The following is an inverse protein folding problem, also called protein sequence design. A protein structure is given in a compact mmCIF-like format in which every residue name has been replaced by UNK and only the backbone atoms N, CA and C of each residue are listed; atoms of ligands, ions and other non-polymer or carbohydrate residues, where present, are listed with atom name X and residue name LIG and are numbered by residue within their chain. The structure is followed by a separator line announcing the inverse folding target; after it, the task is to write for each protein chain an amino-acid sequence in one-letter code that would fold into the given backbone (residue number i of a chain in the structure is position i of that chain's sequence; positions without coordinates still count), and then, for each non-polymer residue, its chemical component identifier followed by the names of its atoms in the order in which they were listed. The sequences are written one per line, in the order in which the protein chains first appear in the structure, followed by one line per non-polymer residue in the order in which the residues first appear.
data_IF_962122981248
#
_entry.id   IF_962122981248
#
_cell.length_a   1.000
_cell.length_b   1.000
_cell.length_c   1.000
_cell.angle_alpha   90.00
_cell.angle_beta   90.00
_cell.angle_gamma   90.00
#
_symmetry.space_group_name_H-M   'P 1'
#
loop_
_entity.id
_entity.type
_entity.pdbx_description
1 polymer ?
#
# COMPACT_ATOMS: atom_id res chain seq x y z
N UNK A 1 41.36 -44.33 48.00
CA UNK A 1 41.73 -43.97 46.55
C UNK A 1 40.55 -42.55 46.63
N UNK A 2 40.83 -41.40 46.41
CA UNK A 2 40.63 -40.22 45.66
C UNK A 2 39.80 -40.65 44.01
N UNK A 3 38.89 -40.35 43.69
CA UNK A 3 38.26 -40.22 42.56
C UNK A 3 36.32 -39.03 42.42
N UNK A 4 36.34 -38.17 42.44
CA UNK A 4 35.31 -37.07 42.26
C UNK A 4 35.30 -37.08 40.77
N UNK A 5 34.10 -37.52 39.96
CA UNK A 5 34.14 -36.98 38.62
C UNK A 5 32.70 -36.11 38.53
N UNK A 6 32.53 -35.02 38.51
CA UNK A 6 31.24 -34.67 38.22
C UNK A 6 31.60 -33.77 36.98
N UNK A 7 30.78 -34.32 36.17
CA UNK A 7 30.32 -33.71 34.78
C UNK A 7 29.24 -31.91 35.25
N UNK A 8 29.70 -31.34 35.25
CA UNK A 8 28.83 -29.96 35.23
C UNK A 8 28.41 -30.06 33.55
N UNK A 9 27.14 -29.04 33.85
CA UNK A 9 26.73 -28.21 32.23
C UNK A 9 27.34 -28.40 31.16
N UNK A 10 26.17 -28.85 30.47
CA UNK A 10 26.28 -28.21 28.92
C UNK A 10 24.76 -28.54 28.74
N UNK A 11 23.68 -28.26 29.22
CA UNK A 11 22.05 -28.09 28.56
C UNK A 11 21.72 -26.42 28.60
N UNK A 12 22.64 -25.70 27.61
CA UNK A 12 22.17 -24.56 26.99
C UNK A 12 23.14 -24.31 25.75
N UNK A 13 21.98 -23.47 25.03
CA UNK A 13 22.60 -23.18 23.51
C UNK A 13 22.38 -24.54 22.86
N UNK A 14 21.15 -25.08 22.34
CA UNK A 14 20.31 -25.35 21.24
C UNK A 14 18.99 -24.53 20.98
N UNK A 15 18.78 -23.22 21.67
CA UNK A 15 17.53 -22.49 21.68
C UNK A 15 17.71 -20.81 20.70
N UNK A 16 19.28 -21.27 20.48
CA UNK A 16 19.27 -20.03 19.53
C UNK A 16 19.00 -19.81 17.75
N UNK A 17 18.67 -20.95 17.25
CA UNK A 17 19.05 -20.86 15.99
C UNK A 17 17.57 -21.03 15.24
N UNK A 18 16.49 -20.89 16.12
CA UNK A 18 15.14 -20.85 15.39
C UNK A 18 14.90 -19.89 14.43
N UNK A 19 15.78 -19.72 12.95
CA UNK A 19 16.28 -19.48 11.71
C UNK A 19 15.19 -17.83 12.32
N UNK A 20 15.90 -17.18 11.71
CA UNK A 20 15.62 -16.37 10.75
C UNK A 20 15.06 -16.50 9.76
N UNK A 21 13.83 -17.20 9.21
CA UNK A 21 12.90 -17.19 8.10
C UNK A 21 12.93 -16.26 7.56
N UNK A 22 14.14 -16.24 6.95
CA UNK A 22 13.99 -15.41 5.25
C UNK A 22 12.58 -15.81 4.62
N UNK A 23 11.52 -15.20 5.23
CA UNK A 23 10.16 -15.72 4.36
C UNK A 23 10.30 -15.32 2.93
N UNK A 24 10.42 -16.54 2.51
CA UNK A 24 10.62 -16.54 0.92
C UNK A 24 9.50 -15.44 0.16
N UNK A 25 10.53 -14.35 -0.31
CA UNK A 25 9.47 -13.58 -0.91
C UNK A 25 8.50 -13.78 -1.60
N UNK A 26 6.99 -13.11 -0.85
CA UNK A 26 6.03 -13.39 -1.52
C UNK A 26 6.10 -13.76 -3.26
N UNK A 27 5.28 -15.14 -3.89
CA UNK A 27 5.90 -15.20 -5.39
C UNK A 27 4.93 -13.44 -5.98
N UNK A 28 4.06 -12.98 -5.45
CA UNK A 28 3.14 -11.88 -5.29
C UNK A 28 4.35 -11.06 -5.79
N UNK A 29 5.41 -10.44 -4.93
CA UNK A 29 6.32 -9.59 -5.06
C UNK A 29 7.59 -10.02 -5.96
N UNK A 30 7.53 -11.15 -6.50
CA UNK A 30 8.83 -11.28 -7.30
C UNK A 30 8.65 -11.01 -9.10
N UNK A 31 9.54 -10.43 -9.24
CA UNK A 31 9.49 -9.78 -10.83
C UNK A 31 8.92 -8.80 -10.96
N UNK A 32 9.05 -8.07 -10.10
CA UNK A 32 8.03 -6.23 -10.58
C UNK A 32 9.55 -5.77 -10.87
N UNK A 33 8.70 -5.35 -12.04
CA UNK A 33 9.80 -4.26 -12.65
C UNK A 33 9.49 -2.80 -12.96
N UNK A 34 7.73 -2.64 -12.32
CA UNK A 34 7.45 -1.22 -12.10
C UNK A 34 6.00 -1.04 -11.16
N UNK A 35 5.52 -0.56 -10.85
CA UNK A 35 4.08 -0.14 -10.04
C UNK A 35 3.29 0.88 -10.79
N UNK A 36 2.66 0.20 -11.31
CA UNK A 36 1.25 1.08 -12.00
C UNK A 36 0.25 1.72 -10.82
N UNK A 37 -0.14 3.07 -11.08
CA UNK A 37 -0.98 3.47 -9.88
C UNK A 37 -2.41 3.91 -11.30
N UNK A 38 -3.22 3.08 -10.55
CA UNK A 38 -4.77 3.60 -11.02
C UNK A 38 -5.73 4.46 -9.80
N UNK A 39 -6.05 5.33 -10.23
CA UNK A 39 -7.16 6.24 -9.20
C UNK A 39 -8.55 6.26 -9.54
N UNK A 40 -9.62 5.99 -9.11
CA UNK A 40 -10.80 6.23 -9.00
C UNK A 40 -11.22 7.09 -7.89
N UNK A 41 -12.21 8.35 -8.11
CA UNK A 41 -12.69 9.07 -7.29
C UNK A 41 -14.16 9.09 -7.39
N UNK A 42 -15.00 8.62 -6.46
CA UNK A 42 -16.11 8.09 -6.64
C UNK A 42 -16.93 9.86 -5.55
N UNK A 43 -17.17 10.40 -6.12
CA UNK A 43 -17.71 11.89 -5.39
C UNK A 43 -19.44 12.24 -5.59
N UNK A 44 -20.27 12.06 -4.64
CA UNK A 44 -21.19 12.74 -4.26
C UNK A 44 -21.83 13.59 -5.39
N UNK A 45 -22.93 13.87 -5.99
CA UNK A 45 -23.30 14.65 -7.19
C UNK A 45 -23.59 15.69 -6.46
N UNK A 46 -24.20 15.88 -5.28
CA UNK A 46 -24.52 17.04 -4.69
C UNK A 46 -23.48 17.76 -3.99
N UNK A 47 -22.02 17.38 -3.83
CA UNK A 47 -20.66 18.02 -3.49
C UNK A 47 -19.84 17.56 -4.86
N UNK A 48 -20.71 17.49 -6.24
CA UNK A 48 -19.30 17.68 -7.49
C UNK A 48 -19.25 18.97 -7.92
N UNK A 49 -19.76 19.76 -7.14
CA UNK A 49 -20.33 21.16 -7.82
C UNK A 49 -19.16 22.37 -6.49
N UNK A 50 -18.63 21.40 -5.19
CA UNK A 50 -17.39 21.82 -4.36
C UNK A 50 -16.19 21.67 -4.64
N UNK A 51 -15.91 23.48 -4.40
CA UNK A 51 -14.42 23.19 -4.88
C UNK A 51 -13.68 22.22 -4.12
N UNK A 52 -13.56 21.73 -3.29
CA UNK A 52 -13.12 20.58 -2.68
C UNK A 52 -13.31 19.06 -3.50
N UNK A 53 -14.29 19.14 -4.43
CA UNK A 53 -13.83 17.90 -5.15
C UNK A 53 -12.95 18.06 -6.13
N UNK A 54 -13.24 19.72 -6.49
CA UNK A 54 -12.05 19.51 -7.66
C UNK A 54 -10.44 18.99 -7.18
N UNK A 55 -10.34 19.72 -5.69
CA UNK A 55 -8.97 19.57 -4.91
C UNK A 55 -8.97 17.55 -4.87
N UNK A 56 -9.89 16.85 -4.68
CA UNK A 56 -9.92 15.44 -5.23
C UNK A 56 -10.05 15.10 -6.58
N UNK A 57 -10.08 16.11 -7.48
CA UNK A 57 -10.05 15.23 -8.48
C UNK A 57 -9.42 14.37 -9.59
N UNK A 58 -9.37 13.41 -9.92
CA UNK A 58 -8.96 11.72 -10.18
C UNK A 58 -6.94 12.19 -10.53
N UNK A 59 -6.88 13.15 -11.73
CA UNK A 59 -5.39 12.98 -11.88
C UNK A 59 -4.51 14.26 -11.02
N UNK A 60 -5.22 14.99 -9.69
CA UNK A 60 -4.70 15.20 -8.46
C UNK A 60 -4.44 14.50 -7.90
N UNK A 61 -5.74 13.81 -7.15
CA UNK A 61 -5.20 12.25 -6.29
C UNK A 61 -4.10 11.49 -6.60
N UNK A 62 -4.25 11.25 -8.26
CA UNK A 62 -3.37 10.29 -8.12
C UNK A 62 -1.72 10.94 -8.72
N UNK A 63 -1.78 11.57 -9.02
CA UNK A 63 -0.13 12.87 -9.44
C UNK A 63 0.26 12.88 -7.80
N UNK A 64 -0.27 12.90 -6.82
CA UNK A 64 -0.11 13.35 -5.31
C UNK A 64 0.35 11.95 -5.14
N UNK A 65 -0.50 10.69 -5.00
CA UNK A 65 -0.49 9.20 -4.83
C UNK A 65 1.00 8.96 -4.89
N UNK A 66 1.21 8.79 -6.36
CA UNK A 66 2.33 8.30 -7.36
C UNK A 66 3.69 9.13 -6.64
N UNK A 67 3.56 10.49 -6.54
CA UNK A 67 4.90 11.35 -5.84
C UNK A 67 5.14 10.32 -4.42
N UNK A 68 4.11 10.35 -3.14
CA UNK A 68 4.35 9.73 -2.55
C UNK A 68 4.53 8.24 -2.17
N UNK A 69 3.93 7.48 -3.03
CA UNK A 69 4.79 6.18 -3.23
C UNK A 69 5.92 6.03 -3.90
N UNK A 70 6.05 7.04 -4.58
CA UNK A 70 7.56 7.38 -5.48
C UNK A 70 8.70 7.62 -4.22
N UNK A 71 8.35 8.16 -3.13
CA UNK A 71 9.31 8.36 -2.39
C UNK A 71 9.47 7.40 -1.08
N UNK A 72 8.24 5.92 -0.73
CA UNK A 72 8.36 5.46 -0.23
C UNK A 72 9.08 4.50 -0.73
N UNK A 73 8.99 4.43 -1.89
CA UNK A 73 9.93 3.35 -2.73
C UNK A 73 11.34 4.08 -3.17
N UNK A 74 11.32 4.84 -2.05
CA UNK A 74 13.29 5.27 -2.87
C UNK A 74 14.07 4.47 -3.78
N UNK A 75 13.84 3.05 -3.24
CA UNK A 75 15.08 2.11 -4.01
C UNK A 75 14.11 1.43 -4.42
N UNK A 76 13.23 1.13 -4.96
CA UNK A 76 11.97 0.11 -5.42
C UNK A 76 11.87 0.33 -6.77
N UNK A 77 11.19 -0.66 -7.43
CA UNK A 77 10.45 -0.38 -8.74
C UNK A 77 9.97 1.21 -9.28
N UNK A 78 10.19 1.79 -10.13
CA UNK A 78 9.47 3.27 -10.90
C UNK A 78 8.00 2.69 -10.59
N UNK A 79 7.84 4.03 -10.02
CA UNK A 79 5.81 4.23 -10.04
C UNK A 79 5.23 4.76 -11.18
N UNK A 80 4.33 4.99 -11.51
CA UNK A 80 3.51 5.46 -13.28
C UNK A 80 2.09 5.39 -12.94
N UNK A 81 1.75 6.43 -13.08
CA UNK A 81 0.45 6.26 -13.07
C UNK A 81 -0.26 5.73 -14.30
N UNK A 82 -1.13 5.13 -14.32
CA UNK A 82 -1.72 4.53 -15.65
C UNK A 82 -3.10 4.94 -15.82
N UNK A 83 -3.41 5.29 -17.26
CA UNK A 83 -4.65 5.71 -17.35
C UNK A 83 -5.63 4.59 -17.80
N UNK A 84 -7.29 4.44 -17.52
CA UNK A 84 -7.90 2.79 -18.38
C UNK A 84 -7.26 2.60 -19.39
N UNK A 85 -7.45 1.45 -19.76
CA UNK A 85 -7.09 0.79 -21.14
C UNK A 85 -5.34 0.79 -21.04
N UNK A 86 -4.48 1.45 -20.17
CA UNK A 86 -3.24 1.40 -20.59
C UNK A 86 -2.14 -0.32 -20.73
N UNK A 87 -2.12 -0.34 -21.63
CA UNK A 87 -1.07 -1.76 -22.01
C UNK A 87 -0.67 -2.33 -20.94
N UNK A 88 0.61 -1.70 -20.25
CA UNK A 88 0.95 -2.34 -18.81
C UNK A 88 0.50 -2.70 -18.02
N UNK A 89 -0.87 -2.51 -17.92
CA UNK A 89 -1.90 -3.06 -17.12
C UNK A 89 -1.74 -4.66 -16.92
N UNK A 90 -1.65 -5.51 -18.08
CA UNK A 90 -1.92 -6.37 -18.70
C UNK A 90 -0.13 -7.06 -18.43
N UNK A 91 0.35 -6.11 -18.28
CA UNK A 91 2.34 -6.60 -17.95
C UNK A 91 2.58 -7.35 -16.81
N UNK A 92 2.78 -8.68 -16.68
CA UNK A 92 3.08 -9.41 -15.92
C UNK A 92 4.29 -9.04 -15.07
N UNK A 93 5.03 -7.60 -16.00
CA UNK A 93 5.91 -6.87 -14.69
C UNK A 93 5.30 -6.03 -13.76
N UNK A 94 4.47 -5.32 -14.15
CA UNK A 94 3.98 -4.35 -13.32
C UNK A 94 3.01 -4.89 -11.87
N UNK A 95 3.07 -4.02 -11.16
CA UNK A 95 2.28 -4.56 -9.72
C UNK A 95 1.73 -3.22 -10.27
N UNK A 96 -0.25 -3.83 -10.26
CA UNK A 96 -0.82 -2.70 -10.00
C UNK A 96 -1.66 -2.26 -8.61
N UNK A 97 -1.65 -0.79 -7.97
CA UNK A 97 -2.01 -0.06 -7.44
C UNK A 97 -3.40 0.30 -7.55
N UNK A 98 -4.37 -0.05 -7.50
CA UNK A 98 -5.97 0.80 -7.60
C UNK A 98 -5.75 1.42 -5.99
N UNK A 99 -6.17 2.37 -6.02
CA UNK A 99 -6.30 3.44 -5.21
C UNK A 99 -7.89 4.78 -5.21
N UNK A 100 -8.90 3.81 -4.58
CA UNK A 100 -10.16 4.31 -4.37
C UNK A 100 -10.45 5.76 -3.54
N UNK A 101 -10.66 6.71 -4.07
CA UNK A 101 -11.35 7.93 -2.90
C UNK A 101 -12.69 7.93 -3.30
N UNK A 102 -13.41 7.64 -2.00
CA UNK A 102 -15.13 7.68 -1.79
C UNK A 102 -15.22 9.13 -1.05
N UNK A 103 -16.19 10.49 -1.61
CA UNK A 103 -16.44 11.17 -0.68
C UNK A 103 -18.30 11.41 -0.68
N UNK A 104 -18.48 11.71 0.94
CA UNK A 104 -19.99 11.57 0.90
C UNK A 104 -20.22 12.48 2.34
N UNK A 105 -21.45 13.28 2.09
CA UNK A 105 -21.70 13.73 2.93
C UNK A 105 -22.40 12.67 4.08
N UNK A 106 -21.92 13.37 5.14
CA UNK A 106 -22.17 12.76 6.90
C UNK A 106 -23.00 13.76 7.58
N UNK A 107 -23.89 14.45 7.72
CA UNK A 107 -24.71 15.38 8.73
C UNK A 107 -24.04 16.42 7.74
N UNK A 108 -23.54 17.55 9.00
CA UNK A 108 -23.00 19.03 9.01
C UNK A 108 -21.42 18.62 8.38
N UNK A 109 -21.25 17.35 8.29
CA UNK A 109 -19.61 16.81 7.51
C UNK A 109 -19.55 16.13 6.05
N UNK A 110 -18.71 16.04 6.16
CA UNK A 110 -18.11 15.30 4.75
C UNK A 110 -17.12 13.92 5.27
N UNK A 111 -17.49 12.75 4.65
CA UNK A 111 -16.27 11.66 4.93
C UNK A 111 -16.03 11.37 3.52
N UNK A 112 -14.22 11.77 3.85
CA UNK A 112 -13.22 11.19 2.63
C UNK A 112 -12.92 9.85 3.37
N UNK A 113 -13.27 8.63 2.35
CA UNK A 113 -12.66 7.37 2.68
C UNK A 113 -11.46 7.07 1.44
N UNK A 114 -10.57 6.68 1.98
CA UNK A 114 -9.63 6.01 0.97
C UNK A 114 -9.52 4.49 1.14
N UNK A 115 -8.87 3.75 -0.12
CA UNK A 115 -8.43 2.45 0.03
C UNK A 115 -8.11 1.88 -0.91
N UNK A 116 -6.72 1.46 -0.81
CA UNK A 116 -5.61 1.00 -1.92
C UNK A 116 -5.50 -0.64 -1.92
N UNK A 117 -5.93 -1.15 -3.13
CA UNK A 117 -5.85 -2.72 -3.23
C UNK A 117 -4.36 -3.06 -4.23
N UNK A 118 -4.02 -4.30 -4.44
CA UNK A 118 -3.00 -4.68 -5.35
C UNK A 118 -3.32 -5.82 -5.98
N UNK A 119 -3.09 -5.45 -7.07
CA UNK A 119 -3.32 -6.39 -8.13
C UNK A 119 -1.96 -7.07 -8.71
N UNK A 120 -2.66 -8.62 -9.53
CA UNK A 120 -1.60 -8.45 -10.77
C UNK A 120 -2.08 -8.79 -12.11
N UNK A 121 -1.23 -8.48 -12.98
CA UNK A 121 -1.58 -8.89 -14.34
C UNK A 121 -2.06 -10.28 -14.30
N UNK A 122 -3.13 -10.39 -14.82
CA UNK A 122 -3.14 -12.06 -14.97
C UNK A 122 -4.22 -12.82 -13.61
N UNK A 123 -4.37 -11.83 -12.91
CA UNK A 123 -5.08 -12.22 -11.80
C UNK A 123 -6.44 -12.05 -11.96
N UNK A 124 -7.02 -11.42 -13.40
CA UNK A 124 -8.39 -11.41 -13.22
C UNK A 124 -9.37 -12.49 -12.66
N UNK A 125 -10.13 -12.17 -11.59
CA UNK A 125 -11.64 -12.89 -11.15
C UNK A 125 -10.58 -13.38 -9.55
N UNK A 126 -9.46 -12.89 -9.62
CA UNK A 126 -8.95 -13.41 -7.85
C UNK A 126 -9.59 -12.07 -6.85
N UNK A 127 -9.89 -12.72 -5.33
CA UNK A 127 -10.11 -11.22 -4.58
C UNK A 127 -8.90 -9.97 -4.58
N UNK A 128 -8.97 -8.93 -4.46
CA UNK A 128 -7.89 -8.03 -4.36
C UNK A 128 -7.55 -7.82 -2.75
N UNK A 129 -6.28 -8.26 -2.93
CA UNK A 129 -5.01 -7.99 -2.10
C UNK A 129 -5.17 -6.57 -1.50
N UNK A 130 -5.84 -6.59 0.14
CA UNK A 130 -5.70 -4.67 0.35
C UNK A 130 -4.29 -5.03 1.02
N UNK A 131 -3.93 -3.59 0.61
CA UNK A 131 -2.88 -2.90 1.42
C UNK A 131 -2.68 -3.04 3.00
N UNK A 132 -3.80 -2.17 3.52
CA UNK A 132 -4.42 -1.49 4.86
C UNK A 132 -5.90 -1.60 4.86
N UNK A 133 -6.29 -1.58 5.96
CA UNK A 133 -7.57 -1.39 6.08
C UNK A 133 -8.41 0.25 5.36
N UNK A 134 -9.02 0.16 4.81
CA UNK A 134 -9.58 1.53 4.49
C UNK A 134 -9.85 2.78 5.46
N UNK A 135 -9.00 3.62 5.34
CA UNK A 135 -8.77 5.32 5.89
C UNK A 135 -9.75 5.93 5.57
N UNK A 136 -11.00 6.01 6.75
CA UNK A 136 -11.67 7.30 6.77
C UNK A 136 -10.83 8.61 7.77
N UNK A 137 -11.27 10.02 6.86
CA UNK A 137 -11.15 10.82 7.83
C UNK A 137 -12.50 12.29 7.57
N UNK A 138 -13.35 12.34 8.43
CA UNK A 138 -14.46 13.40 8.83
C UNK A 138 -13.95 14.43 8.68
N UNK A 139 -14.34 15.94 7.60
CA UNK A 139 -14.30 16.85 7.55
C UNK A 139 -15.11 17.82 7.76
N UNK A 140 -14.89 18.81 8.10
CA UNK A 140 -15.78 20.34 8.23
C UNK A 140 -15.40 21.44 7.39
N UNK A 141 -14.80 21.11 6.43
CA UNK A 141 -13.70 22.49 5.91
C UNK A 141 -13.23 21.95 4.59
N UNK A 142 -12.29 22.84 4.38
CA UNK A 142 -11.41 22.10 3.15
C UNK A 142 -10.83 20.75 3.54
N UNK A 143 -10.32 20.09 2.51
CA UNK A 143 -9.44 19.04 2.18
C UNK A 143 -8.26 19.52 2.73
N UNK A 144 -7.91 18.99 4.14
CA UNK A 144 -6.41 18.84 4.76
C UNK A 144 -5.62 18.29 3.79
N UNK A 145 -4.10 19.02 3.24
CA UNK A 145 -2.93 17.97 2.67
C UNK A 145 -2.33 17.43 3.36
N UNK A 146 -2.07 17.68 4.41
CA UNK A 146 -1.01 17.17 5.46
C UNK A 146 -2.23 15.66 6.21
N UNK A 147 -3.29 15.60 6.07
CA UNK A 147 -3.89 14.77 6.98
C UNK A 147 -4.42 13.44 5.58
N UNK A 148 -4.35 13.86 4.17
CA UNK A 148 -4.24 13.29 3.03
C UNK A 148 -3.09 12.52 2.86
N UNK A 149 -2.00 13.72 2.82
CA UNK A 149 -0.75 12.65 2.85
C UNK A 149 -0.62 11.77 3.88
N UNK A 150 -1.04 11.70 4.91
CA UNK A 150 -1.19 10.81 6.18
C UNK A 150 -1.93 9.89 5.87
N UNK A 151 -2.63 9.81 5.40
CA UNK A 151 -3.41 8.93 5.12
C UNK A 151 -3.36 7.84 3.88
N UNK A 152 -2.48 8.28 2.83
CA UNK A 152 -1.75 7.73 1.54
C UNK A 152 -0.23 7.10 2.26
N UNK A 153 0.43 7.68 3.27
CA UNK A 153 1.96 7.32 3.53
C UNK A 153 0.72 5.70 4.28
N UNK A 154 0.37 5.91 4.93
CA UNK A 154 -0.10 4.55 6.01
C UNK A 154 -1.20 3.47 5.13
N UNK A 155 -1.58 3.62 4.04
CA UNK A 155 -1.74 2.87 2.89
C UNK A 155 -0.78 2.17 2.12
N UNK A 156 0.32 2.78 1.70
CA UNK A 156 1.74 2.49 1.06
C UNK A 156 2.82 2.10 2.20
N UNK A 157 2.88 2.60 3.45
CA UNK A 157 4.02 1.94 3.70
C UNK A 157 4.38 0.71 3.80
N UNK A 158 2.86 -0.15 3.98
CA UNK A 158 3.32 -2.21 4.14
C UNK A 158 3.84 -2.21 2.59
N UNK A 159 3.50 -2.05 1.51
CA UNK A 159 3.89 -2.38 0.46
C UNK A 159 5.16 -1.96 -0.04
N UNK A 160 6.02 -0.79 0.32
CA UNK A 160 6.94 -0.53 0.41
C UNK A 160 7.98 -1.29 1.43
N UNK A 161 7.32 -1.98 2.31
CA UNK A 161 8.06 -3.15 3.05
C UNK A 161 8.11 -4.52 2.67
N UNK A 162 6.88 -4.55 2.00
CA UNK A 162 6.82 -5.98 1.50
C UNK A 162 7.59 -6.10 -0.37
N UNK A 163 7.90 -5.09 -0.78
CA UNK A 163 8.78 -4.86 -1.94
C UNK A 163 10.23 -4.71 -1.26
N UNK A 164 10.95 -4.09 -0.20
CA UNK A 164 12.05 -4.25 0.28
C UNK A 164 12.10 -5.48 1.01
N UNK A 165 11.60 -6.44 1.31
CA UNK A 165 11.90 -7.52 1.68
C UNK A 165 11.79 -8.50 0.29
N UNK A 166 11.27 -8.21 -0.70
CA UNK A 166 11.35 -9.17 -1.95
C UNK A 166 12.44 -8.67 -2.82
N UNK A 167 13.73 -8.96 -2.79
CA UNK A 167 14.75 -8.88 -3.51
C UNK A 167 14.57 -8.94 -4.88
#
# INVERSE_FOLDING_TARGET
MRGRIRPALSLAICLLSMEAAALSPLPFFQRIERVGLLCAVDADAALGASPDAADLGEDTLCGRAAALLSEVLVSGPPVTTLAPNDARIADPGTLLVLLHATLRPEGDRRLLALAATLQRAGSAGDAPFFMTPPQALAMSGKLDESSLNSMLERLFSPLARALRSSP
#
